data_IF_967215272537
#
_entry.id   IF_967215272537
#
_cell.length_a   1.000
_cell.length_b   1.000
_cell.length_c   1.000
_cell.angle_alpha   90.00
_cell.angle_beta   90.00
_cell.angle_gamma   90.00
#
_symmetry.space_group_name_H-M   'P 1'
#
loop_
_entity.id
_entity.type
_entity.pdbx_description
1 polymer ?
#
# COMPACT_ATOMS: atom_id res chain seq x y z
N UNK A 1 -58.25 32.91 36.07
CA UNK A 1 -58.62 31.54 35.96
C UNK A 1 -57.00 30.78 36.09
N UNK A 2 -56.36 30.42 37.08
CA UNK A 2 -55.18 29.67 37.24
C UNK A 2 -55.41 28.46 36.33
N UNK A 3 -54.01 28.55 35.78
CA UNK A 3 -53.61 27.29 35.06
C UNK A 3 -53.10 26.36 36.26
N UNK A 4 -53.58 25.09 35.75
CA UNK A 4 -53.22 24.09 37.26
C UNK A 4 -51.52 24.05 36.92
N UNK A 5 -50.78 24.05 38.36
CA UNK A 5 -49.24 23.92 38.52
C UNK A 5 -48.81 22.20 37.92
N UNK A 6 -50.14 21.13 37.50
CA UNK A 6 -49.29 19.96 36.83
C UNK A 6 -48.98 20.31 35.54
N UNK A 7 -49.28 21.29 34.59
CA UNK A 7 -48.42 21.09 33.09
C UNK A 7 -47.26 21.78 33.54
N UNK A 8 -46.69 22.23 33.87
CA UNK A 8 -45.44 23.14 34.39
C UNK A 8 -44.37 21.75 34.40
N UNK A 9 -45.07 20.65 35.27
CA UNK A 9 -43.50 19.85 35.85
C UNK A 9 -43.63 18.86 34.56
N UNK A 10 -44.77 18.53 33.91
CA UNK A 10 -45.42 17.10 32.84
C UNK A 10 -44.09 17.69 31.81
N UNK A 11 -43.94 19.39 31.30
CA UNK A 11 -43.29 19.83 30.42
C UNK A 11 -41.63 19.77 30.45
N UNK A 12 -41.50 20.05 31.95
CA UNK A 12 -39.90 20.18 32.02
C UNK A 12 -39.02 18.46 32.10
N UNK A 13 -40.10 17.31 32.71
CA UNK A 13 -39.43 16.26 32.91
C UNK A 13 -39.52 15.82 31.28
N UNK A 14 -40.30 16.11 30.32
CA UNK A 14 -39.84 15.79 29.16
C UNK A 14 -39.29 16.51 28.82
N UNK A 15 -38.47 17.54 28.69
CA UNK A 15 -37.00 18.58 28.33
C UNK A 15 -36.10 17.59 28.47
N UNK A 16 -35.90 17.32 29.96
CA UNK A 16 -34.87 16.70 30.33
C UNK A 16 -34.70 15.08 29.92
N UNK A 17 -35.64 14.46 29.99
CA UNK A 17 -35.35 13.15 28.87
C UNK A 17 -34.36 13.38 27.90
N UNK A 18 -35.43 14.23 26.98
CA UNK A 18 -34.95 14.67 25.28
C UNK A 18 -33.61 14.64 25.28
N UNK A 19 -33.20 15.50 26.47
CA UNK A 19 -31.63 16.06 26.24
C UNK A 19 -30.64 14.84 26.66
N UNK A 20 -31.34 13.76 27.12
CA UNK A 20 -30.17 12.59 27.49
C UNK A 20 -30.05 11.78 26.10
N UNK A 21 -30.47 11.70 25.46
CA UNK A 21 -30.91 10.67 23.95
C UNK A 21 -29.81 11.20 22.60
N UNK A 22 -29.05 12.44 23.21
CA UNK A 22 -28.32 12.99 22.39
C UNK A 22 -26.80 12.14 22.38
N UNK A 23 -26.81 10.75 22.51
CA UNK A 23 -25.88 10.33 22.59
C UNK A 23 -24.93 10.18 21.39
N UNK A 24 -23.84 11.21 21.39
CA UNK A 24 -22.60 11.55 20.56
C UNK A 24 -22.26 10.19 20.15
N UNK A 25 -22.96 9.64 19.08
CA UNK A 25 -21.74 8.45 18.51
C UNK A 25 -20.43 8.99 18.31
N UNK A 26 -19.70 8.83 19.60
CA UNK A 26 -18.06 9.06 19.15
C UNK A 26 -18.19 8.25 17.43
N UNK A 27 -16.91 8.95 16.90
CA UNK A 27 -16.86 8.20 15.63
C UNK A 27 -16.21 6.85 16.00
N UNK A 28 -16.02 5.60 15.83
CA UNK A 28 -15.38 4.70 15.95
C UNK A 28 -14.10 4.43 14.90
N UNK A 29 -13.31 4.99 15.56
CA UNK A 29 -11.79 4.51 14.45
C UNK A 29 -12.17 3.70 13.43
N UNK A 30 -11.08 4.52 12.17
CA UNK A 30 -11.18 3.17 10.94
C UNK A 30 -10.41 2.21 11.43
N UNK A 31 -10.81 0.95 11.03
CA UNK A 31 -9.67 -0.51 10.70
C UNK A 31 -9.15 -0.49 10.30
N UNK A 32 -7.80 -0.29 11.23
CA UNK A 32 -6.34 -0.47 10.60
C UNK A 32 -5.90 -2.27 10.40
N UNK A 33 -5.04 -2.08 9.02
CA UNK A 33 -4.54 -3.33 8.38
C UNK A 33 -3.34 -3.14 7.72
N UNK A 34 -2.38 -3.72 8.43
CA UNK A 34 -1.20 -4.56 7.26
C UNK A 34 -1.28 -5.61 6.40
N UNK A 35 -0.37 -5.36 5.07
CA UNK A 35 -0.61 -5.88 4.07
C UNK A 35 1.01 -6.74 4.05
N UNK A 36 1.08 -8.40 4.19
CA UNK A 36 2.69 -9.04 4.37
C UNK A 36 2.42 -9.25 2.23
N UNK A 37 3.55 -9.42 1.62
CA UNK A 37 3.26 -9.86 0.37
C UNK A 37 4.29 -11.15 0.28
N UNK A 38 4.68 -12.10 -0.06
CA UNK A 38 4.78 -13.24 -0.09
C UNK A 38 6.07 -13.15 -1.34
N UNK A 39 7.35 -13.75 -1.56
CA UNK A 39 8.00 -13.54 -2.62
C UNK A 39 7.32 -15.12 -3.53
N UNK A 40 7.72 -15.15 -4.84
CA UNK A 40 7.96 -16.31 -5.56
C UNK A 40 7.83 -16.33 -6.96
N UNK A 41 9.15 -15.50 -7.11
CA UNK A 41 9.13 -15.70 -8.60
C UNK A 41 8.55 -14.62 -9.47
N UNK A 42 7.86 -15.72 -10.50
CA UNK A 42 7.33 -15.37 -11.26
C UNK A 42 5.52 -15.87 -10.88
N UNK A 43 5.22 -16.50 -9.72
CA UNK A 43 3.81 -16.56 -8.93
C UNK A 43 3.74 -15.11 -8.74
N UNK A 44 5.11 -13.88 -8.61
CA UNK A 44 4.16 -12.93 -8.44
C UNK A 44 3.26 -12.02 -9.25
N UNK A 45 3.39 -12.86 -10.50
CA UNK A 45 2.47 -11.71 -11.76
C UNK A 45 1.02 -13.07 -11.07
N UNK A 46 0.76 -13.79 -10.25
CA UNK A 46 -0.54 -14.50 -10.12
C UNK A 46 -0.78 -13.81 -8.36
N UNK A 47 -0.26 -13.35 -7.84
CA UNK A 47 -0.38 -12.32 -6.55
C UNK A 47 -0.72 -11.36 -6.92
N UNK A 48 -0.23 -10.85 -8.59
CA UNK A 48 -0.29 -9.03 -8.85
C UNK A 48 -1.85 -8.87 -8.87
N UNK A 49 -2.63 -9.83 -9.19
CA UNK A 49 -3.98 -9.59 -9.78
C UNK A 49 -4.95 -9.82 -8.56
N UNK A 50 -4.42 -10.30 -7.67
CA UNK A 50 -5.05 -10.71 -6.14
C UNK A 50 -4.95 -9.27 -4.90
N UNK A 51 -3.60 -9.12 -5.78
CA UNK A 51 -3.48 -7.55 -4.44
C UNK A 51 -4.24 -6.98 -5.00
N UNK A 52 -4.50 -6.42 -6.48
CA UNK A 52 -5.13 -5.76 -6.69
C UNK A 52 -6.90 -5.30 -6.43
N UNK A 53 -7.31 -6.38 -6.59
CA UNK A 53 -8.31 -6.76 -6.15
C UNK A 53 -8.98 -6.64 -4.69
N UNK A 54 -8.23 -6.77 -3.98
CA UNK A 54 -7.92 -6.63 -2.63
C UNK A 54 -8.07 -5.05 -2.00
N UNK A 55 -7.21 -4.49 -2.81
CA UNK A 55 -6.73 -3.20 -2.40
C UNK A 55 -8.01 -2.31 -3.26
N UNK A 56 -8.55 -2.88 -4.91
CA UNK A 56 -9.58 -2.06 -4.82
C UNK A 56 -10.42 -2.67 -4.29
N UNK A 57 -11.40 -3.44 -3.83
CA UNK A 57 -12.35 -3.52 -2.65
C UNK A 57 -11.75 -3.19 -1.68
N UNK A 58 -11.05 -2.94 -0.98
CA UNK A 58 -10.64 -2.25 0.72
C UNK A 58 -11.04 -0.81 0.19
N UNK A 59 -10.48 -0.14 -1.14
CA UNK A 59 -10.31 1.16 -1.34
C UNK A 59 -11.97 1.90 -1.39
N UNK A 60 -13.02 0.35 -2.04
CA UNK A 60 -14.38 0.58 -2.36
C UNK A 60 -15.45 0.55 -1.24
N UNK A 61 -14.85 -0.26 -0.50
CA UNK A 61 -15.70 -1.01 0.56
C UNK A 61 -16.29 0.57 1.84
N UNK A 62 -15.25 1.59 1.50
CA UNK A 62 -15.22 2.36 2.67
C UNK A 62 -16.30 3.62 1.96
N UNK A 63 -16.64 3.91 0.84
CA UNK A 63 -17.60 4.55 0.43
C UNK A 63 -18.85 3.70 -0.26
N UNK A 64 -19.01 2.67 -0.05
CA UNK A 64 -20.20 2.06 -0.72
C UNK A 64 -21.34 2.01 0.06
N UNK A 65 -22.72 2.69 0.11
CA UNK A 65 -23.58 2.51 0.96
C UNK A 65 -24.14 1.48 1.67
N UNK A 66 -24.45 1.47 2.79
CA UNK A 66 -24.50 -0.02 3.52
C UNK A 66 -26.35 -0.05 3.28
N UNK A 67 -26.38 -1.56 2.85
CA UNK A 67 -27.33 -2.33 1.81
C UNK A 67 -28.20 -2.84 2.82
N UNK A 68 -28.05 -2.69 4.39
CA UNK A 68 -28.74 -3.51 5.47
C UNK A 68 -28.60 -2.29 6.65
N UNK A 69 -28.46 -1.50 6.47
CA UNK A 69 -28.95 0.05 7.42
C UNK A 69 -27.86 0.21 8.62
N UNK A 70 -26.49 -0.49 8.47
CA UNK A 70 -25.45 0.00 9.16
C UNK A 70 -24.59 0.80 8.95
N UNK A 71 -23.69 1.27 9.67
CA UNK A 71 -22.58 2.41 9.41
C UNK A 71 -21.60 1.53 8.60
N UNK A 72 -21.05 2.47 7.50
CA UNK A 72 -19.81 1.86 6.86
C UNK A 72 -19.00 2.53 7.78
N UNK A 73 -17.63 1.35 7.73
CA UNK A 73 -16.56 1.81 8.81
C UNK A 73 -15.17 1.53 7.51
N UNK A 74 -14.77 2.89 7.77
CA UNK A 74 -13.58 2.89 6.22
C UNK A 74 -12.34 1.97 6.85
N UNK A 75 -12.00 1.35 6.33
CA UNK A 75 -10.36 0.40 6.12
C UNK A 75 -9.30 1.33 5.74
N UNK A 76 -8.71 1.28 6.68
CA UNK A 76 -7.03 2.25 6.46
C UNK A 76 -6.09 1.21 6.36
N UNK A 77 -5.61 1.18 5.39
CA UNK A 77 -3.61 0.11 5.15
C UNK A 77 -2.90 1.02 5.75
N UNK A 78 -1.97 0.32 7.03
CA UNK A 78 -1.12 1.28 7.84
C UNK A 78 -0.11 0.79 7.06
N UNK A 79 0.13 -0.61 6.98
CA UNK A 79 1.81 -0.61 6.50
C UNK A 79 1.50 -1.63 5.32
N UNK A 80 2.60 -2.08 4.50
CA UNK A 80 2.85 -3.07 3.25
C UNK A 80 4.63 -4.08 3.74
N UNK A 81 4.69 -5.03 3.67
CA UNK A 81 6.06 -5.25 3.06
C UNK A 81 6.03 -6.61 2.20
N UNK A 82 7.15 -6.73 1.87
CA UNK A 82 7.33 -7.69 1.12
C UNK A 82 8.46 -8.08 0.50
N UNK A 83 8.84 -9.27 -0.15
CA UNK A 83 10.26 -9.89 -0.34
C UNK A 83 9.90 -10.25 -1.98
N UNK A 84 11.26 -10.18 -2.52
CA UNK A 84 11.65 -10.57 -4.06
C UNK A 84 10.14 -10.18 -4.52
N UNK A 85 9.68 -10.73 -5.44
CA UNK A 85 8.15 -10.84 -6.12
C UNK A 85 7.74 -9.82 -5.38
N UNK A 86 7.25 -9.94 -3.87
CA UNK A 86 6.50 -9.36 -3.41
C UNK A 86 6.98 -8.37 -2.76
N UNK A 87 7.71 -7.95 -2.63
CA UNK A 87 8.48 -6.61 -2.46
C UNK A 87 8.21 -5.62 -3.68
N UNK A 88 8.44 -6.30 -5.03
CA UNK A 88 7.47 -5.59 -6.27
C UNK A 88 6.37 -5.32 -6.11
N UNK A 89 5.64 -6.04 -5.31
CA UNK A 89 4.17 -6.34 -5.27
C UNK A 89 3.93 -5.47 -4.11
N UNK A 90 4.03 -5.11 -2.91
CA UNK A 90 4.53 -4.03 -2.01
C UNK A 90 4.59 -2.66 -2.69
N UNK A 91 5.34 -2.39 -3.25
CA UNK A 91 5.59 -1.09 -4.01
C UNK A 91 4.33 -0.78 -4.70
N UNK A 92 3.90 -1.46 -5.80
CA UNK A 92 2.95 -1.60 -6.47
C UNK A 92 1.57 -1.00 -5.66
N UNK A 93 1.22 -2.04 -4.25
CA UNK A 93 0.65 -1.94 -3.63
C UNK A 93 0.08 -0.65 -2.79
N UNK A 94 1.64 -0.26 -2.60
CA UNK A 94 1.42 1.12 -1.97
C UNK A 94 1.02 2.08 -3.55
N UNK A 95 1.67 2.48 -4.22
CA UNK A 95 1.47 3.06 -5.61
C UNK A 95 -0.11 3.39 -5.45
N UNK A 96 -0.57 1.94 -6.19
CA UNK A 96 -2.26 2.13 -6.08
C UNK A 96 -3.18 2.40 -4.98
N UNK A 97 -2.23 2.26 -3.42
CA UNK A 97 -3.26 2.79 -2.60
C UNK A 97 -3.48 4.52 -2.72
N UNK A 98 -2.21 4.95 -2.58
CA UNK A 98 -2.11 6.36 -2.88
C UNK A 98 -3.06 6.75 -4.11
N UNK A 99 -2.92 5.92 -5.23
CA UNK A 99 -3.56 6.88 -6.08
C UNK A 99 -4.68 7.21 -5.91
N UNK A 100 -5.53 8.84 -6.56
CA UNK A 100 -6.18 9.11 -6.75
C UNK A 100 -7.24 8.46 -7.25
N UNK A 101 -8.94 8.82 -7.81
CA UNK A 101 -9.29 7.65 -8.44
C UNK A 101 -9.31 8.38 -10.02
N UNK A 102 -9.48 7.82 -10.91
CA UNK A 102 -9.13 7.86 -12.48
C UNK A 102 -10.50 8.87 -12.70
N UNK A 103 -11.33 9.17 -12.23
CA UNK A 103 -12.27 10.40 -12.68
C UNK A 103 -11.57 11.71 -12.66
N UNK A 104 -10.58 11.66 -11.12
CA UNK A 104 -10.31 12.76 -10.62
C UNK A 104 -8.40 12.96 -10.89
N UNK A 105 -8.35 12.37 -12.22
CA UNK A 105 -6.73 12.46 -12.82
C UNK A 105 -5.89 11.41 -12.02
N UNK A 106 -6.34 10.87 -11.19
CA UNK A 106 -5.64 9.57 -10.61
C UNK A 106 -4.84 8.31 -12.23
N UNK A 107 -4.26 7.30 -11.56
CA UNK A 107 -3.91 6.47 -12.74
C UNK A 107 -5.31 5.37 -13.13
N UNK A 108 -5.04 5.25 -14.77
CA UNK A 108 -6.03 4.25 -14.82
C UNK A 108 -6.26 2.95 -14.10
N UNK A 109 -6.94 2.71 -13.57
CA UNK A 109 -7.26 0.88 -12.64
C UNK A 109 -8.65 0.74 -12.78
N UNK A 110 -8.29 -0.44 -13.84
CA UNK A 110 -9.26 -1.36 -14.50
C UNK A 110 -9.27 -2.72 -14.26
N UNK A 111 -9.45 -3.64 -13.91
CA UNK A 111 -9.02 -5.02 -14.16
C UNK A 111 -8.64 -5.58 -15.71
N UNK A 112 -8.47 -4.46 -16.52
CA UNK A 112 -7.97 -4.88 -17.86
C UNK A 112 -6.56 -4.25 -18.35
N UNK A 113 -6.80 -2.85 -17.81
CA UNK A 113 -5.52 -1.82 -17.76
C UNK A 113 -5.37 -1.53 -15.97
N UNK A 114 -3.95 -1.83 -15.43
CA UNK A 114 -3.94 -1.10 -14.13
C UNK A 114 -2.01 -1.38 -13.91
N UNK A 115 -1.65 -0.50 -13.17
CA UNK A 115 -0.45 -0.68 -12.97
C UNK A 115 0.41 -1.92 -12.60
N UNK A 116 -0.49 -3.05 -12.07
CA UNK A 116 -0.10 -4.36 -11.57
C UNK A 116 0.17 -5.24 -12.97
N UNK A 117 -0.87 -5.05 -13.90
CA UNK A 117 -0.73 -5.53 -14.97
C UNK A 117 0.33 -5.41 -15.59
N UNK A 118 0.39 -4.31 -16.15
CA UNK A 118 1.40 -3.41 -17.25
C UNK A 118 3.22 -3.57 -16.92
N UNK A 119 3.23 -3.87 -15.50
CA UNK A 119 4.95 -4.03 -15.01
C UNK A 119 4.83 -5.89 -14.94
N UNK A 120 3.82 -6.48 -14.60
CA UNK A 120 4.07 -7.87 -14.54
C UNK A 120 4.01 -8.68 -16.09
N UNK A 121 3.05 -7.95 -17.05
CA UNK A 121 3.25 -8.66 -18.43
C UNK A 121 4.30 -7.44 -19.12
N UNK A 122 4.54 -6.99 -18.44
CA UNK A 122 5.91 -6.29 -19.37
C UNK A 122 7.28 -7.20 -19.46
N UNK A 123 7.38 -7.73 -18.82
CA UNK A 123 8.35 -8.95 -17.93
C UNK A 123 8.07 -9.96 -18.93
N UNK A 124 9.00 -10.47 -19.98
CA UNK A 124 9.10 -11.57 -20.77
C UNK A 124 10.52 -12.28 -20.86
N UNK A 125 9.79 -13.70 -20.51
CA UNK A 125 10.94 -14.81 -20.27
C UNK A 125 12.27 -14.77 -21.35
N UNK A 126 11.56 -14.47 -22.82
CA UNK A 126 12.60 -14.23 -23.81
C UNK A 126 13.59 -12.70 -23.68
N UNK A 127 13.11 -12.07 -22.74
CA UNK A 127 14.57 -10.87 -22.38
C UNK A 127 14.97 -11.14 -20.96
N UNK A 128 14.18 -11.81 -20.09
CA UNK A 128 14.91 -12.37 -18.77
C UNK A 128 16.13 -13.63 -19.32
N UNK A 129 15.43 -14.57 -20.11
CA UNK A 129 16.54 -15.76 -20.64
C UNK A 129 16.68 -15.57 -22.00
N UNK A 130 17.34 -14.55 -22.89
CA UNK A 130 17.82 -14.74 -24.17
C UNK A 130 18.35 -16.06 -24.57
N UNK A 131 17.95 -15.79 -26.06
CA UNK A 131 18.10 -17.57 -26.08
C UNK A 131 19.63 -17.80 -26.63
N UNK A 132 20.45 -16.46 -27.15
CA UNK A 132 21.53 -16.34 -27.32
C UNK A 132 22.15 -15.90 -25.62
N UNK A 133 23.55 -16.08 -25.62
CA UNK A 133 24.61 -15.96 -24.78
C UNK A 133 24.76 -14.36 -24.77
N UNK A 134 25.38 -14.26 -25.79
CA UNK A 134 25.84 -12.77 -27.00
C UNK A 134 24.41 -11.54 -26.93
N UNK A 135 23.23 -12.03 -26.77
CA UNK A 135 22.34 -11.29 -26.76
C UNK A 135 22.76 -9.42 -26.24
N UNK A 136 22.41 -8.85 -26.70
CA UNK A 136 22.50 -7.67 -26.13
C UNK A 136 21.48 -6.93 -25.11
N UNK A 137 20.91 -7.86 -24.68
CA UNK A 137 19.50 -8.09 -23.57
C UNK A 137 20.31 -8.21 -22.66
N UNK A 138 21.81 -8.66 -22.36
CA UNK A 138 22.00 -8.68 -21.19
C UNK A 138 22.84 -7.83 -21.04
N UNK A 139 22.78 -7.23 -19.68
CA UNK A 139 23.19 -5.51 -19.09
C UNK A 139 24.86 -6.09 -18.26
N UNK A 140 25.54 -5.56 -17.91
CA UNK A 140 26.65 -5.64 -17.24
C UNK A 140 26.53 -6.29 -15.79
N UNK A 141 27.25 -6.82 -15.43
CA UNK A 141 26.78 -7.95 -14.32
C UNK A 141 25.93 -8.55 -13.99
N UNK A 142 25.04 -8.67 -15.41
CA UNK A 142 23.79 -9.71 -15.40
C UNK A 142 24.54 -11.72 -15.27
N UNK A 143 23.73 -12.37 -14.45
CA UNK A 143 23.81 -13.54 -14.38
C UNK A 143 23.49 -14.16 -15.69
N UNK A 144 23.09 -15.77 -15.21
CA UNK A 144 22.00 -16.22 -16.35
C UNK A 144 21.29 -15.72 -16.62
N UNK A 145 20.72 -14.58 -15.87
CA UNK A 145 19.05 -14.16 -16.14
C UNK A 145 19.69 -12.51 -16.37
N UNK A 146 19.19 -11.86 -17.59
CA UNK A 146 19.27 -10.88 -17.82
C UNK A 146 18.36 -9.75 -17.10
N UNK A 147 18.51 -8.63 -16.40
CA UNK A 147 18.16 -7.90 -16.09
C UNK A 147 17.09 -6.33 -16.83
N UNK A 148 17.18 -6.65 -17.86
CA UNK A 148 16.65 -5.34 -19.03
C UNK A 148 15.66 -5.23 -18.97
N UNK A 149 14.85 -5.96 -18.81
CA UNK A 149 13.21 -5.73 -18.97
C UNK A 149 12.62 -5.69 -17.36
N UNK A 150 13.15 -5.88 -16.33
CA UNK A 150 12.82 -5.56 -14.98
C UNK A 150 13.37 -3.56 -15.14
N UNK A 151 14.45 -3.83 -15.95
CA UNK A 151 15.08 -2.29 -15.22
C UNK A 151 14.04 -1.36 -16.25
N UNK A 152 13.56 -2.00 -17.67
CA UNK A 152 12.59 -1.26 -18.26
C UNK A 152 11.16 -0.44 -16.97
N UNK A 153 10.47 -1.84 -17.00
CA UNK A 153 9.49 -2.10 -15.64
C UNK A 153 9.75 -0.40 -14.97
N UNK A 154 10.76 -0.94 -14.19
CA UNK A 154 11.40 0.18 -13.16
C UNK A 154 11.13 1.20 -13.89
N UNK A 155 11.22 1.74 -14.86
CA UNK A 155 11.68 3.07 -15.57
C UNK A 155 10.49 3.63 -15.73
N UNK A 156 9.49 2.88 -16.36
CA UNK A 156 8.08 3.08 -16.80
C UNK A 156 7.16 3.36 -15.29
N UNK A 157 7.84 2.72 -14.10
CA UNK A 157 7.04 2.95 -13.17
C UNK A 157 7.36 4.55 -12.24
N UNK A 158 8.85 4.85 -12.60
CA UNK A 158 9.14 6.14 -12.30
C UNK A 158 8.68 6.79 -12.99
N UNK A 159 8.53 6.82 -13.94
CA UNK A 159 7.99 7.82 -14.86
C UNK A 159 6.45 8.45 -14.36
N UNK A 160 5.69 7.15 -14.10
CA UNK A 160 3.94 7.02 -13.52
C UNK A 160 4.70 7.64 -12.35
N UNK A 161 5.36 7.53 -11.07
CA UNK A 161 4.98 7.94 -10.09
C UNK A 161 5.21 9.78 -10.23
N UNK A 162 5.97 10.48 -10.72
CA UNK A 162 6.64 11.44 -11.09
C UNK A 162 5.51 12.27 -11.42
N UNK A 163 4.19 12.04 -11.67
CA UNK A 163 3.25 13.18 -12.49
C UNK A 163 2.41 12.81 -10.75
N UNK A 164 1.37 13.93 -10.95
CA UNK A 164 0.19 14.29 -9.85
C UNK A 164 -0.92 13.14 -9.71
N UNK A 165 -0.79 11.97 -9.87
CA UNK A 165 -1.40 11.19 -9.68
C UNK A 165 -1.87 10.91 -8.09
N UNK A 166 -1.68 11.39 -7.63
CA UNK A 166 -1.57 10.55 -5.92
C UNK A 166 -2.52 11.49 -4.95
N UNK A 167 -3.25 11.04 -4.04
CA UNK A 167 -3.36 11.91 -2.81
C UNK A 167 -2.86 12.85 -2.10
N UNK A 168 -2.83 13.79 -2.06
CA UNK A 168 -1.70 14.43 -1.61
C UNK A 168 -2.05 14.16 0.03
N UNK A 169 -0.52 13.90 0.95
CA UNK A 169 -0.12 13.76 2.30
C UNK A 169 -0.94 12.43 2.67
N UNK A 170 -1.04 11.55 1.60
CA UNK A 170 -0.75 9.89 1.50
C UNK A 170 0.32 9.90 2.28
N UNK A 171 0.46 8.70 3.42
CA UNK A 171 1.62 8.07 3.51
C UNK A 171 1.67 6.76 3.91
N UNK A 172 2.48 5.97 3.57
CA UNK A 172 2.80 4.24 4.02
C UNK A 172 4.09 3.88 4.18
N UNK A 173 3.97 3.13 5.26
CA UNK A 173 5.58 2.97 5.99
C UNK A 173 5.87 1.05 4.76
N UNK A 174 6.45 1.26 4.32
CA UNK A 174 7.04 0.17 3.54
C UNK A 174 7.80 -0.73 4.25
N UNK A 175 8.14 -1.93 3.61
CA UNK A 175 9.21 -2.77 4.24
C UNK A 175 9.59 -4.25 3.17
N UNK A 176 11.17 -3.80 2.32
CA UNK A 176 10.85 -4.80 1.24
C UNK A 176 12.18 -5.30 1.97
N UNK A 177 12.02 -6.39 1.79
CA UNK A 177 13.53 -7.46 1.59
C UNK A 177 14.24 -7.62 0.57
N UNK A 178 15.60 -7.69 0.49
CA UNK A 178 16.88 -7.45 0.00
C UNK A 178 18.03 -8.49 -0.12
N UNK A 179 18.66 -8.84 -0.75
CA UNK A 179 19.83 -9.46 -0.99
C UNK A 179 21.19 -8.47 -1.01
N UNK A 180 21.93 -8.74 0.06
CA UNK A 180 23.00 -7.87 -0.28
C UNK A 180 23.91 -8.80 -1.25
N UNK A 181 24.71 -7.90 -2.46
CA UNK A 181 25.93 -8.36 -2.75
C UNK A 181 27.06 -8.88 -1.96
N UNK A 182 27.26 -8.17 -1.11
CA UNK A 182 28.25 -8.74 -0.04
C UNK A 182 27.60 -8.87 1.26
N UNK A 183 27.47 -10.16 1.94
CA UNK A 183 27.08 -10.69 3.21
C UNK A 183 27.52 -9.67 4.31
N UNK A 184 26.64 -9.40 5.14
CA UNK A 184 26.93 -9.16 6.58
C UNK A 184 27.49 -9.89 7.32
N UNK A 185 28.79 -9.93 8.40
CA UNK A 185 29.42 -11.50 9.12
C UNK A 185 28.88 -10.73 10.19
N UNK A 186 28.47 -10.92 10.90
CA UNK A 186 27.51 -11.42 11.99
C UNK A 186 28.27 -12.93 13.19
N UNK A 187 28.82 -11.91 14.48
CA UNK A 187 29.24 -13.20 15.17
C UNK A 187 27.65 -13.09 16.53
N UNK A 188 27.75 -14.63 16.26
CA UNK A 188 26.95 -15.71 17.23
C UNK A 188 27.38 -15.96 17.95
N UNK A 189 27.77 -16.42 19.16
CA UNK A 189 28.19 -17.16 20.00
C UNK A 189 29.29 -17.99 20.00
N UNK A 190 30.53 -16.44 19.28
CA UNK A 190 32.00 -17.01 18.55
C UNK A 190 31.60 -18.09 17.28
N UNK A 191 30.47 -18.13 16.50
CA UNK A 191 30.31 -18.51 15.15
C UNK A 191 29.76 -17.46 14.07
N UNK A 192 31.08 -17.30 13.17
CA UNK A 192 30.98 -15.71 12.28
C UNK A 192 29.99 -16.00 10.99
N UNK A 193 28.72 -15.90 11.07
CA UNK A 193 27.79 -16.14 10.05
C UNK A 193 27.40 -15.06 9.09
N UNK A 194 27.28 -15.52 8.14
CA UNK A 194 26.85 -15.06 7.03
C UNK A 194 25.96 -14.48 6.34
N UNK A 195 24.82 -13.16 6.75
CA UNK A 195 24.23 -13.20 6.96
C UNK A 195 24.17 -11.98 5.23
N UNK A 196 23.10 -12.72 4.35
CA UNK A 196 22.75 -11.87 3.07
C UNK A 196 21.48 -11.30 2.93
N UNK A 197 20.72 -11.58 4.38
CA UNK A 197 18.99 -11.04 3.76
C UNK A 197 19.28 -9.83 4.96
N UNK A 198 18.77 -8.84 4.01
CA UNK A 198 18.33 -7.22 4.95
C UNK A 198 17.01 -7.14 4.39
N UNK A 199 16.65 -6.39 5.21
CA UNK A 199 15.21 -5.55 5.29
C UNK A 199 15.43 -4.06 5.00
N UNK A 200 14.76 -3.33 3.84
CA UNK A 200 14.51 -1.74 3.98
C UNK A 200 13.68 -1.45 3.97
N UNK A 201 13.32 -0.77 5.31
CA UNK A 201 12.06 0.56 5.62
C UNK A 201 12.55 1.29 4.63
N UNK A 202 11.07 1.76 4.63
CA UNK A 202 10.85 2.98 4.13
C UNK A 202 10.02 3.56 4.30
N UNK A 203 9.20 4.70 3.60
CA UNK A 203 8.05 5.33 3.68
C UNK A 203 7.54 5.67 2.52
N UNK A 204 6.49 5.69 1.65
CA UNK A 204 6.26 6.36 0.36
C UNK A 204 5.40 7.70 1.10
N UNK A 205 5.65 8.79 0.48
CA UNK A 205 5.03 9.97 0.98
C UNK A 205 4.75 10.27 -0.43
N UNK A 206 3.30 11.24 -0.52
CA UNK A 206 2.89 11.84 -1.53
C UNK A 206 2.91 13.34 -1.33
N UNK A 207 3.88 14.32 -2.04
CA UNK A 207 3.80 15.47 -1.53
C UNK A 207 3.00 16.58 -1.65
N UNK A 208 2.36 17.75 -1.64
CA UNK A 208 1.13 18.62 -1.90
C UNK A 208 1.33 18.88 -3.59
N UNK A 209 2.24 18.69 -4.18
CA UNK A 209 1.74 18.53 -5.70
C UNK A 209 1.29 17.06 -6.26
N UNK A 210 1.35 16.11 -5.13
CA UNK A 210 0.62 15.22 -5.57
C UNK A 210 1.70 13.73 -6.44
N UNK A 211 2.97 14.36 -6.39
CA UNK A 211 3.87 13.25 -6.73
C UNK A 211 4.41 12.39 -5.48
N UNK A 212 5.19 11.50 -5.98
CA UNK A 212 5.47 10.53 -5.02
C UNK A 212 6.97 10.98 -4.35
N UNK A 213 7.41 10.79 -2.62
CA UNK A 213 9.05 10.13 -2.59
C UNK A 213 8.77 9.14 -1.98
N UNK A 214 9.99 8.70 -2.06
CA UNK A 214 10.30 7.52 -0.91
C UNK A 214 11.15 8.21 0.31
N UNK A 215 11.12 8.25 1.55
CA UNK A 215 11.78 8.73 2.35
C UNK A 215 12.44 7.44 3.73
N UNK A 216 13.14 7.42 4.12
CA UNK A 216 13.09 6.89 5.14
C UNK A 216 13.56 7.53 6.55
N UNK A 217 12.23 7.46 7.14
CA UNK A 217 12.83 8.14 9.16
C UNK A 217 13.49 7.37 9.90
N UNK A 218 14.24 7.11 10.88
CA UNK A 218 15.07 6.00 11.77
C UNK A 218 13.90 6.05 12.40
N UNK A 219 13.78 7.34 12.96
CA UNK A 219 12.56 7.95 14.23
C UNK A 219 11.56 6.96 14.29
N UNK A 220 10.49 7.22 12.82
CA UNK A 220 9.36 6.71 13.12
C UNK A 220 9.82 4.75 12.87
N UNK A 221 10.90 4.49 13.00
CA UNK A 221 11.00 3.03 12.92
C UNK A 221 11.23 2.40 14.27
N UNK A 222 11.32 2.81 15.26
CA UNK A 222 12.00 2.95 16.37
C UNK A 222 13.50 2.62 16.99
N UNK A 223 14.51 2.91 15.83
CA UNK A 223 15.66 2.68 15.62
C UNK A 223 16.56 3.21 16.63
N UNK A 224 16.13 3.23 17.84
CA UNK A 224 16.65 4.16 19.23
C UNK A 224 16.59 2.92 20.02
N UNK A 225 16.97 1.59 20.19
CA UNK A 225 17.31 0.85 21.28
C UNK A 225 18.67 -0.12 20.92
#
# INVERSE_FOLDING_TARGET
MPVPRLTRALILATATWLLCAAATAVPEPAKRYSLAISGGASMGAYEAGLNWGILHFLRRYGHADPVLGGENRPLTLTSMAGASAGGINSILSGLVWCTRETAEGGLVNRLDDNLFRDVWLSIDINDLLPPRPDSPRYLPGDGLLSRSSIVNAASHLKQAWNRPHFRPGCRLPLGVTVTRVKPARIEIDHVTVQNQRFTIPFELEVGTDGTIAYGFDPKAFGAER
#
